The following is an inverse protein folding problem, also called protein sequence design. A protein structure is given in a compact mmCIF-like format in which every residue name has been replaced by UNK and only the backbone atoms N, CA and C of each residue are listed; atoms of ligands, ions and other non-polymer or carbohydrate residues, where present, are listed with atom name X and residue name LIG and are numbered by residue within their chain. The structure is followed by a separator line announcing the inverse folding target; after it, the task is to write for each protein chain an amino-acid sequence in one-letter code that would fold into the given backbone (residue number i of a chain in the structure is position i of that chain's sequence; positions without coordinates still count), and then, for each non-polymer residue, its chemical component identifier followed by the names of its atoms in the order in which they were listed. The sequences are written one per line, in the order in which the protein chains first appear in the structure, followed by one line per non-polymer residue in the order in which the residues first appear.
data_IF_767544413202
#
_entry.id   IF_767544413202
#
_cell.length_a   1.000
_cell.length_b   1.000
_cell.length_c   1.000
_cell.angle_alpha   90.00
_cell.angle_beta   90.00
_cell.angle_gamma   90.00
#
_symmetry.space_group_name_H-M   'P 1'
#
loop_
_entity.id
_entity.type
_entity.pdbx_description
1 polymer ?
#
# COMPACT_ATOMS: atom_id res chain seq x y z
N UNK A 1 -5.63 -39.51 31.70
CA UNK A 1 -7.10 -39.35 31.52
C UNK A 1 -7.59 -37.87 30.52
N UNK A 2 -7.84 -37.85 29.22
CA UNK A 2 -7.95 -36.64 28.76
C UNK A 2 -9.61 -36.15 28.79
N UNK A 3 -9.19 -35.13 29.57
CA UNK A 3 -10.63 -34.15 29.74
C UNK A 3 -10.25 -33.23 28.48
N UNK A 4 -10.55 -33.66 27.41
CA UNK A 4 -11.15 -32.32 26.00
C UNK A 4 -12.42 -31.66 26.95
N UNK A 5 -11.80 -30.82 27.81
CA UNK A 5 -12.93 -29.45 27.93
C UNK A 5 -13.30 -28.75 26.66
N UNK A 6 -14.17 -28.64 26.17
CA UNK A 6 -14.11 -27.56 24.58
C UNK A 6 -13.35 -26.83 24.78
N UNK A 7 -12.97 -26.67 23.70
CA UNK A 7 -11.91 -25.54 23.40
C UNK A 7 -13.01 -24.27 23.15
N UNK A 8 -14.28 -24.29 23.40
CA UNK A 8 -14.92 -23.04 23.04
C UNK A 8 -14.80 -21.77 23.91
N UNK A 9 -14.46 -20.70 23.17
CA UNK A 9 -14.09 -19.89 24.07
C UNK A 9 -15.77 -18.67 24.50
N UNK A 10 -15.08 -17.51 25.30
CA UNK A 10 -16.58 -17.06 25.61
C UNK A 10 -16.94 -16.10 24.21
N UNK A 11 -15.86 -16.08 23.28
CA UNK A 11 -16.48 -15.17 22.00
C UNK A 11 -16.21 -15.75 20.95
N UNK A 12 -16.20 -17.44 20.65
CA UNK A 12 -17.13 -18.16 20.24
C UNK A 12 -18.56 -18.39 20.37
N UNK A 13 -18.61 -18.34 21.32
CA UNK A 13 -20.53 -18.43 22.19
C UNK A 13 -20.81 -16.77 22.26
N UNK A 14 -20.74 -15.46 21.91
CA UNK A 14 -20.72 -14.58 21.12
C UNK A 14 -21.06 -14.54 19.52
N UNK A 15 -19.96 -15.17 19.44
CA UNK A 15 -20.23 -14.78 17.48
C UNK A 15 -21.61 -15.94 17.44
N UNK A 16 -21.40 -16.88 18.37
CA UNK A 16 -22.74 -17.89 18.03
C UNK A 16 -24.08 -17.38 18.29
N UNK A 17 -24.22 -16.40 19.44
CA UNK A 17 -25.57 -15.46 19.83
C UNK A 17 -25.68 -14.66 18.56
N UNK A 18 -24.60 -13.83 18.04
CA UNK A 18 -25.08 -12.88 16.85
C UNK A 18 -25.55 -13.84 15.60
N UNK A 19 -25.09 -14.84 15.56
CA UNK A 19 -25.53 -15.91 14.22
C UNK A 19 -26.98 -16.47 14.21
N UNK A 20 -27.57 -16.49 15.48
CA UNK A 20 -28.67 -17.17 16.01
C UNK A 20 -29.61 -15.91 15.92
N UNK A 21 -29.39 -15.16 16.31
CA UNK A 21 -29.99 -13.45 16.62
C UNK A 21 -30.37 -13.40 14.82
N UNK A 22 -29.29 -13.68 14.28
CA UNK A 22 -29.98 -12.96 12.40
C UNK A 22 -30.48 -14.00 11.74
N UNK A 23 -30.01 -14.91 12.40
CA UNK A 23 -30.90 -16.52 11.72
C UNK A 23 -32.74 -16.60 11.98
N UNK A 24 -32.85 -15.83 13.61
CA UNK A 24 -34.30 -15.91 13.92
C UNK A 24 -34.90 -14.55 12.96
N UNK A 25 -33.98 -13.86 12.96
CA UNK A 25 -34.28 -11.97 12.48
C UNK A 25 -34.69 -12.58 11.06
N UNK A 26 -33.92 -13.42 10.21
CA UNK A 26 -34.32 -13.71 8.87
C UNK A 26 -35.82 -14.37 8.86
N UNK A 27 -35.91 -15.34 9.60
CA UNK A 27 -37.28 -16.29 10.49
C UNK A 27 -38.48 -15.56 10.48
N UNK A 28 -38.50 -14.33 11.36
CA UNK A 28 -38.92 -13.18 11.53
C UNK A 28 -39.60 -12.29 10.06
N UNK A 29 -38.88 -12.12 9.44
CA UNK A 29 -38.87 -11.56 7.95
C UNK A 29 -39.82 -12.37 7.23
N UNK A 30 -39.24 -13.63 7.30
CA UNK A 30 -39.80 -14.24 6.11
C UNK A 30 -41.48 -14.52 6.64
N UNK A 31 -42.03 -14.56 7.70
CA UNK A 31 -42.88 -14.59 8.24
C UNK A 31 -43.94 -13.29 7.78
N UNK A 32 -43.11 -12.24 8.44
CA UNK A 32 -43.79 -10.97 8.46
C UNK A 32 -44.02 -10.89 6.34
N UNK A 33 -43.24 -11.09 5.32
CA UNK A 33 -43.63 -11.15 4.38
C UNK A 33 -44.77 -11.95 3.57
N UNK A 34 -44.80 -13.20 4.29
CA UNK A 34 -45.82 -14.07 3.89
C UNK A 34 -47.44 -13.32 4.76
N UNK A 35 -47.49 -12.88 5.68
CA UNK A 35 -47.87 -12.07 6.42
C UNK A 35 -48.88 -10.74 5.80
N UNK A 36 -47.61 -9.61 5.42
CA UNK A 36 -47.68 -8.97 4.04
C UNK A 36 -48.81 -9.62 2.62
N UNK A 37 -48.27 -10.42 2.53
CA UNK A 37 -48.78 -11.26 1.05
C UNK A 37 -50.24 -11.58 1.37
N UNK A 38 -50.88 -11.92 2.44
CA UNK A 38 -52.02 -12.61 2.95
C UNK A 38 -52.95 -11.03 3.06
N UNK A 39 -52.30 -9.58 3.44
CA UNK A 39 -53.02 -8.80 3.63
C UNK A 39 -53.45 -8.05 2.47
N UNK A 40 -52.11 -8.12 1.72
CA UNK A 40 -52.36 -7.91 0.08
C UNK A 40 -53.91 -8.28 -1.06
N UNK A 41 -53.73 -9.53 -0.35
CA UNK A 41 -54.84 -10.83 -0.59
C UNK A 41 -56.67 -10.34 -0.23
N UNK A 42 -56.25 -10.32 0.94
CA UNK A 42 -57.28 -9.52 1.58
C UNK A 42 -57.92 -8.63 1.49
N UNK A 43 -57.34 -7.48 1.07
CA UNK A 43 -57.33 -6.31 0.40
C UNK A 43 -57.96 -6.55 -0.81
N UNK A 44 -57.52 -7.07 -2.06
CA UNK A 44 -58.18 -7.28 -3.11
C UNK A 44 -59.52 -7.91 -3.10
N UNK A 45 -59.56 -9.08 -2.38
CA UNK A 45 -60.62 -9.77 -2.03
C UNK A 45 -61.83 -8.40 -1.74
N UNK A 46 -61.56 -7.73 -0.98
CA UNK A 46 -62.86 -6.76 0.00
C UNK A 46 -63.16 -5.90 -0.84
N UNK A 47 -62.24 -5.09 -1.83
CA UNK A 47 -62.15 -4.09 -3.23
C UNK A 47 -63.41 -4.87 -3.94
N UNK A 48 -63.09 -6.31 -4.52
CA UNK A 48 -63.57 -6.58 -5.49
C UNK A 48 -65.36 -6.87 -4.83
N UNK A 49 -65.26 -6.96 -3.38
CA UNK A 49 -66.28 -6.96 -2.92
C UNK A 49 -67.24 -5.66 -2.47
N UNK A 50 -66.59 -4.89 -2.91
CA UNK A 50 -66.92 -2.99 -3.11
C UNK A 50 -67.19 -3.18 -1.33
N UNK A 51 -66.01 -3.50 -0.51
CA UNK A 51 -66.43 -3.34 0.77
C UNK A 51 -64.82 -2.24 1.47
N UNK A 52 -65.07 -1.07 0.65
CA UNK A 52 -64.31 0.13 0.98
C UNK A 52 -63.48 0.16 2.38
N UNK A 53 -64.47 0.50 3.71
CA UNK A 53 -63.76 0.26 4.91
C UNK A 53 -63.45 -1.19 5.42
N UNK A 54 -63.12 -2.36 5.01
CA UNK A 54 -62.80 -3.22 5.45
C UNK A 54 -61.03 -3.48 4.40
N UNK A 55 -61.74 -2.88 3.54
CA UNK A 55 -59.91 -2.81 1.90
C UNK A 55 -59.14 -1.56 3.06
N UNK A 56 -59.20 -0.26 3.31
CA UNK A 56 -58.47 0.67 3.99
C UNK A 56 -58.29 0.15 5.05
N UNK A 57 -58.75 -0.54 6.30
CA UNK A 57 -58.12 -1.25 7.10
C UNK A 57 -57.07 -2.42 7.05
N UNK A 58 -57.56 -3.54 5.96
CA UNK A 58 -56.15 -4.18 5.54
C UNK A 58 -54.70 -3.64 4.72
N UNK A 59 -54.84 -2.42 4.51
CA UNK A 59 -54.01 -1.92 3.62
C UNK A 59 -53.32 -0.91 4.75
N UNK A 60 -53.76 -0.54 5.90
CA UNK A 60 -53.15 0.02 6.77
C UNK A 60 -52.44 -0.88 7.68
N UNK A 61 -52.89 -2.25 7.75
CA UNK A 61 -52.08 -2.73 8.35
C UNK A 61 -51.12 -3.70 7.73
N UNK A 62 -51.18 -3.99 6.05
CA UNK A 62 -50.09 -3.91 5.10
C UNK A 62 -48.77 -3.08 5.18
N UNK A 63 -49.02 -1.54 5.51
CA UNK A 63 -48.23 -0.12 5.87
C UNK A 63 -47.64 -0.80 7.15
N UNK A 64 -48.29 -0.78 8.34
CA UNK A 64 -47.47 -1.10 9.20
C UNK A 64 -46.54 -2.85 9.48
N UNK A 65 -46.79 -3.54 8.60
CA UNK A 65 -46.07 -4.77 8.67
C UNK A 65 -44.74 -4.65 7.55
N UNK A 66 -44.85 -3.71 6.49
CA UNK A 66 -43.69 -3.22 5.55
C UNK A 66 -42.30 -2.17 6.59
N UNK A 67 -43.20 -1.13 7.42
CA UNK A 67 -42.51 -0.53 8.26
C UNK A 67 -41.67 -1.51 8.96
N UNK A 68 -42.39 -2.40 9.82
CA UNK A 68 -41.69 -3.42 10.35
C UNK A 68 -40.58 -3.98 9.86
N UNK A 69 -41.05 -4.87 8.31
CA UNK A 69 -40.03 -5.37 7.94
C UNK A 69 -39.31 -4.30 7.68
N UNK A 70 -39.24 -3.38 7.15
CA UNK A 70 -37.87 -2.15 6.73
C UNK A 70 -36.86 -2.10 7.93
N UNK A 71 -37.60 -2.23 9.27
CA UNK A 71 -36.85 -2.16 10.51
C UNK A 71 -36.03 -3.27 10.81
N UNK A 72 -36.45 -4.48 10.24
CA UNK A 72 -36.13 -5.95 10.53
C UNK A 72 -34.32 -6.20 9.53
N UNK A 73 -35.10 -5.48 8.35
CA UNK A 73 -33.82 -5.39 7.34
C UNK A 73 -32.85 -4.62 7.68
N UNK A 74 -32.86 -3.57 8.24
CA UNK A 74 -31.89 -2.50 8.78
C UNK A 74 -31.31 -3.18 9.89
N UNK A 75 -32.10 -3.45 10.59
CA UNK A 75 -30.72 -5.15 11.75
C UNK A 75 -30.82 -5.87 11.36
N UNK A 76 -31.10 -6.43 10.57
CA UNK A 76 -30.23 -7.71 9.86
C UNK A 76 -29.31 -7.38 9.01
N UNK A 77 -28.98 -6.01 8.53
CA UNK A 77 -27.59 -5.24 7.55
C UNK A 77 -26.69 -5.42 9.00
N UNK A 78 -27.16 -4.85 10.17
CA UNK A 78 -26.11 -3.87 10.89
C UNK A 78 -25.62 -5.16 11.88
N UNK A 79 -26.62 -6.27 11.73
CA UNK A 79 -26.02 -7.40 12.64
C UNK A 79 -25.19 -8.51 11.83
N UNK A 80 -24.72 -8.16 10.46
CA UNK A 80 -24.05 -8.63 9.41
C UNK A 80 -23.01 -7.94 9.12
N UNK A 81 -23.08 -6.74 9.84
CA UNK A 81 -21.99 -5.43 9.51
C UNK A 81 -20.99 -5.93 11.01
N UNK A 82 -21.73 -6.22 11.88
CA UNK A 82 -21.17 -6.08 13.34
C UNK A 82 -20.34 -7.70 13.24
N UNK A 83 -21.23 -8.58 13.08
CA UNK A 83 -20.63 -10.14 12.37
C UNK A 83 -18.99 -10.16 11.58
N UNK A 84 -19.44 -9.09 10.54
CA UNK A 84 -18.07 -9.08 9.64
C UNK A 84 -16.81 -8.05 10.66
N UNK A 85 -17.14 -7.29 10.71
CA UNK A 85 -16.20 -6.66 11.93
C UNK A 85 -15.68 -7.67 13.04
N UNK A 86 -16.42 -8.62 13.58
CA UNK A 86 -15.67 -9.24 14.63
C UNK A 86 -14.80 -10.47 14.03
N UNK A 87 -15.08 -11.15 12.85
CA UNK A 87 -14.36 -11.91 11.99
C UNK A 87 -12.85 -10.67 11.59
N UNK A 88 -13.41 -9.74 11.42
CA UNK A 88 -12.25 -9.17 10.67
C UNK A 88 -11.36 -8.95 12.14
N UNK A 89 -11.48 -8.23 13.42
CA UNK A 89 -11.16 -8.62 14.53
C UNK A 89 -10.22 -9.82 14.88
N UNK A 90 -10.98 -10.73 14.81
CA UNK A 90 -10.15 -11.93 14.89
C UNK A 90 -8.79 -11.97 14.28
N UNK A 91 -9.17 -12.05 13.02
CA UNK A 91 -7.94 -12.25 11.99
C UNK A 91 -6.81 -10.99 12.50
N UNK A 92 -7.34 -9.76 12.93
CA UNK A 92 -6.20 -8.81 13.02
C UNK A 92 -5.51 -9.16 14.30
N UNK A 93 -6.28 -9.98 15.19
CA UNK A 93 -5.59 -10.41 16.97
C UNK A 93 -3.90 -11.46 16.45
N UNK A 94 -4.88 -11.69 15.25
CA UNK A 94 -3.77 -13.29 14.63
C UNK A 94 -2.82 -12.50 14.35
N UNK A 95 -2.71 -11.51 13.66
CA UNK A 95 -1.51 -10.84 12.52
C UNK A 95 -0.56 -10.73 13.56
N UNK A 96 -1.70 -9.53 14.83
CA UNK A 96 -0.80 -9.05 15.72
C UNK A 96 0.28 -9.78 16.60
N UNK A 97 -0.51 -11.10 16.88
CA UNK A 97 0.17 -12.42 17.49
C UNK A 97 1.75 -12.71 16.50
N UNK A 98 1.39 -12.59 15.42
CA UNK A 98 2.11 -12.95 14.40
C UNK A 98 3.29 -12.08 14.27
N UNK A 99 3.77 -11.02 14.24
CA UNK A 99 4.01 -9.82 14.47
C UNK A 99 4.48 -9.72 15.76
N UNK A 100 4.67 -10.31 16.89
CA UNK A 100 5.12 -10.10 17.98
C UNK A 100 5.57 -11.47 18.56
N UNK A 101 5.60 -12.26 17.40
CA UNK A 101 6.59 -13.62 17.41
C UNK A 101 7.77 -12.74 16.60
N UNK A 102 7.21 -12.79 15.26
CA UNK A 102 8.26 -12.33 14.32
C UNK A 102 9.38 -10.98 15.22
N UNK A 103 8.56 -10.11 16.08
CA UNK A 103 9.34 -8.78 16.85
C UNK A 103 10.22 -9.63 18.03
N UNK A 104 9.99 -11.04 18.70
CA UNK A 104 10.82 -11.72 19.43
C UNK A 104 11.61 -12.66 18.73
N UNK A 105 11.60 -12.89 18.01
CA UNK A 105 12.21 -13.88 17.15
C UNK A 105 13.57 -12.81 15.70
N UNK A 106 13.31 -11.51 15.72
CA UNK A 106 14.02 -10.71 15.70
C UNK A 106 15.33 -10.06 16.63
N UNK A 107 14.63 -10.17 17.82
CA UNK A 107 15.60 -9.34 18.99
C UNK A 107 16.14 -11.04 19.42
N UNK A 108 15.86 -12.17 19.49
CA UNK A 108 16.71 -12.97 19.22
C UNK A 108 18.19 -13.60 18.58
N UNK A 109 17.77 -12.58 17.44
CA UNK A 109 18.73 -12.94 16.39
C UNK A 109 19.32 -11.89 16.64
N UNK A 110 18.98 -10.34 16.81
CA UNK A 110 19.85 -9.22 17.31
C UNK A 110 20.81 -9.77 18.39
N UNK A 111 20.45 -10.64 19.79
CA UNK A 111 21.45 -10.83 20.33
C UNK A 111 22.25 -11.85 19.96
N UNK A 112 21.61 -12.69 19.05
CA UNK A 112 23.13 -13.67 18.96
C UNK A 112 23.84 -13.29 17.90
N UNK A 113 23.73 -12.30 16.80
CA UNK A 113 24.42 -11.24 16.49
C UNK A 113 25.36 -10.02 17.48
N UNK A 114 25.49 -10.35 18.06
CA UNK A 114 26.44 -9.97 19.52
C UNK A 114 25.62 -8.39 20.15
N UNK A 115 24.48 -7.96 19.12
CA UNK A 115 24.17 -6.65 19.96
C UNK A 115 24.31 -5.48 19.03
N UNK A 116 24.00 -4.35 19.57
CA UNK A 116 24.56 -2.88 19.56
C UNK A 116 26.14 -2.98 19.71
N UNK A 117 26.51 -3.75 20.89
CA UNK A 117 27.92 -3.84 21.11
C UNK A 117 28.61 -4.70 20.22
N UNK A 118 28.21 -6.09 19.54
CA UNK A 118 29.12 -6.44 18.84
C UNK A 118 29.29 -5.15 17.51
N UNK A 119 28.47 -4.58 17.20
CA UNK A 119 28.30 -3.45 15.84
C UNK A 119 28.95 -2.72 16.04
N UNK A 120 28.87 -1.94 16.72
CA UNK A 120 30.18 -0.70 17.36
C UNK A 120 31.38 -1.12 17.50
N UNK A 121 31.79 -2.96 18.23
CA UNK A 121 33.12 -2.96 18.40
C UNK A 121 33.49 -3.25 16.73
N UNK A 122 32.52 -3.71 16.14
CA UNK A 122 32.80 -3.77 14.40
C UNK A 122 33.37 -2.63 13.63
N UNK A 123 32.42 -1.62 14.08
CA UNK A 123 32.82 -0.22 13.30
C UNK A 123 34.12 0.60 14.21
N UNK A 124 34.84 0.23 15.38
CA UNK A 124 35.71 0.27 16.18
C UNK A 124 36.44 -0.23 15.26
N UNK A 125 36.98 -1.56 15.25
CA UNK A 125 37.79 -2.59 14.20
C UNK A 125 37.97 -2.21 13.17
N UNK A 126 37.18 -1.54 12.05
CA UNK A 126 36.99 -1.16 11.02
C UNK A 126 37.78 0.33 11.08
N UNK A 127 37.77 0.70 11.79
CA UNK A 127 37.83 2.37 11.56
C UNK A 127 39.58 2.53 12.01
N UNK A 128 39.82 1.60 13.55
CA UNK A 128 41.35 1.49 13.14
C UNK A 128 42.04 0.61 12.20
N UNK A 129 41.17 -0.18 11.34
CA UNK A 129 42.05 -0.93 10.30
C UNK A 129 42.32 0.05 9.32
N UNK A 130 41.23 0.93 8.82
CA UNK A 130 41.63 1.70 7.97
C UNK A 130 42.94 2.80 8.34
N UNK A 131 42.30 3.37 9.80
CA UNK A 131 43.46 4.16 10.26
C UNK A 131 44.84 3.66 9.85
N UNK A 132 44.72 2.27 10.19
CA UNK A 132 46.46 1.51 10.05
C UNK A 132 46.91 1.72 8.20
N UNK A 133 45.93 1.03 7.97
CA UNK A 133 46.04 0.92 6.49
C UNK A 133 46.39 2.29 6.02
N UNK A 134 46.22 3.53 6.68
CA UNK A 134 46.67 4.74 6.13
C UNK A 134 48.12 5.48 6.88
N UNK A 135 48.09 4.62 7.84
CA UNK A 135 49.61 4.66 8.61
C UNK A 135 50.43 4.21 7.97
N UNK A 136 49.91 2.96 7.07
CA UNK A 136 50.87 2.35 6.82
C UNK A 136 51.66 2.57 5.04
N UNK A 137 50.42 3.17 4.93
CA UNK A 137 50.40 3.69 3.13
C UNK A 137 51.24 4.93 3.30
N UNK A 138 51.04 5.62 4.74
CA UNK A 138 51.93 6.97 5.15
C UNK A 138 53.46 6.50 5.15
N UNK A 139 53.29 5.17 5.81
CA UNK A 139 55.15 4.78 5.98
C UNK A 139 55.84 4.52 5.28
N UNK A 140 55.00 3.89 3.84
CA UNK A 140 55.15 3.22 2.35
C UNK A 140 55.79 4.47 1.32
N UNK A 141 54.43 5.35 1.45
CA UNK A 141 54.90 6.68 0.49
C UNK A 141 55.60 7.61 0.67
N UNK A 142 56.65 7.62 2.27
CA UNK A 142 57.19 8.14 2.26
C UNK A 142 58.76 7.65 2.02
N UNK A 143 58.94 6.43 1.39
CA UNK A 143 59.99 5.72 0.57
C UNK A 143 60.27 6.14 -0.57
N UNK A 144 59.71 6.82 -1.57
CA UNK A 144 59.37 7.00 -3.07
C UNK A 144 60.59 8.70 -2.85
N UNK A 145 61.85 8.21 -3.29
CA UNK A 145 63.08 9.28 -3.72
C UNK A 145 62.25 10.59 -4.67
N UNK A 146 62.34 11.77 -3.79
CA UNK A 146 61.84 12.64 -5.33
C UNK A 146 62.43 12.55 -7.15
N UNK A 147 63.68 11.20 -6.98
CA UNK A 147 64.40 10.93 -8.11
C UNK A 147 63.05 10.03 -8.90
N UNK A 148 62.46 8.89 -7.95
CA UNK A 148 61.53 8.42 -8.06
C UNK A 148 60.50 8.82 -8.90
N UNK A 149 59.96 10.08 -8.19
CA UNK A 149 58.34 10.62 -8.19
C UNK A 149 59.00 11.79 -9.73
N UNK A 150 60.07 11.86 -10.10
CA UNK A 150 60.36 12.83 -11.20
C UNK A 150 60.37 11.53 -12.62
N UNK A 151 61.16 9.72 -12.23
CA UNK A 151 60.87 9.11 -13.07
C UNK A 151 59.64 8.82 -13.97
N UNK A 152 58.57 8.60 -12.59
CA UNK A 152 57.18 8.43 -12.74
C UNK A 152 56.52 9.32 -13.57
N UNK A 153 56.71 10.77 -13.07
CA UNK A 153 55.97 11.56 -14.08
C UNK A 153 56.72 12.04 -15.64
N UNK A 154 58.01 11.67 -15.60
CA UNK A 154 58.53 11.15 -16.72
C UNK A 154 57.78 10.03 -17.55
N UNK A 155 57.61 8.72 -17.24
CA UNK A 155 56.71 7.68 -17.48
C UNK A 155 55.15 8.54 -17.95
N UNK A 156 54.70 9.07 -17.18
CA UNK A 156 53.22 9.54 -17.64
C UNK A 156 53.52 10.71 -18.70
N UNK A 157 54.33 11.30 -18.72
CA UNK A 157 54.53 12.84 -19.23
C UNK A 157 55.13 11.78 -21.19
N UNK A 158 55.65 10.77 -21.20
CA UNK A 158 55.53 9.81 -22.27
C UNK A 158 54.66 9.32 -22.44
N UNK A 159 53.85 8.82 -21.75
CA UNK A 159 52.37 8.12 -21.96
C UNK A 159 51.04 9.03 -22.57
N UNK A 160 51.08 10.41 -22.19
CA UNK A 160 50.40 11.30 -22.31
C UNK A 160 50.72 11.45 -23.69
N UNK A 161 52.10 12.07 -23.89
CA UNK A 161 52.49 12.09 -25.19
C UNK A 161 52.18 11.09 -26.59
N UNK A 162 52.48 10.22 -26.18
CA UNK A 162 51.83 9.33 -26.88
C UNK A 162 50.38 9.00 -27.32
N UNK A 163 49.60 9.01 -26.66
CA UNK A 163 48.02 9.41 -26.14
C UNK A 163 47.84 10.84 -27.19
N UNK A 164 48.52 11.68 -26.58
CA UNK A 164 47.70 13.13 -27.59
C UNK A 164 48.65 13.35 -28.85
N UNK A 165 49.60 12.43 -29.11
CA UNK A 165 49.93 12.77 -30.42
C UNK A 165 51.05 14.22 -30.93
N UNK A 166 51.60 14.53 -32.08
CA UNK A 166 52.49 15.74 -32.11
C UNK A 166 50.79 17.13 -32.30
N UNK A 167 51.72 17.84 -31.76
CA UNK A 167 51.22 19.49 -31.53
C UNK A 167 50.45 19.90 -32.95
N UNK A 168 49.35 20.10 -32.82
CA UNK A 168 48.26 20.58 -34.32
C UNK A 168 49.34 21.49 -34.73
N UNK A 169 49.78 21.05 -35.94
CA UNK A 169 50.78 22.05 -37.10
C UNK A 169 49.06 23.21 -37.36
N UNK A 170 49.68 24.20 -38.03
CA UNK A 170 48.95 25.90 -37.90
C UNK A 170 47.63 25.24 -38.82
N UNK A 171 46.39 25.30 -38.73
CA UNK A 171 45.58 25.08 -39.30
C UNK A 171 45.32 27.02 -40.26
N UNK A 172 45.05 27.19 -41.61
CA UNK A 172 44.89 28.18 -41.85
C UNK A 172 43.79 29.08 -41.61
N UNK A 173 44.09 30.40 -41.60
CA UNK A 173 43.12 31.30 -41.10
C UNK A 173 42.00 31.79 -42.25
N UNK A 174 41.03 31.79 -41.30
CA UNK A 174 39.66 31.92 -42.54
C UNK A 174 39.20 33.34 -42.09
N UNK A 175 38.86 33.96 -43.38
CA UNK A 175 38.50 35.41 -43.52
C UNK A 175 37.83 36.17 -42.13
N UNK A 176 38.48 36.85 -41.63
CA UNK A 176 37.33 37.57 -40.56
C UNK A 176 36.75 39.25 -41.36
N UNK A 177 36.08 38.84 -42.14
CA UNK A 177 34.88 39.81 -42.30
C UNK A 177 33.57 40.15 -41.33
N UNK A 178 33.63 41.48 -40.61
CA UNK A 178 32.52 41.12 -39.71
C UNK A 178 31.68 41.98 -40.20
N UNK A 179 30.33 40.66 -39.86
CA UNK A 179 28.86 41.02 -40.32
C UNK A 179 27.92 41.83 -39.12
N UNK A 180 27.45 42.85 -39.85
CA UNK A 180 26.96 43.79 -38.63
C UNK A 180 25.95 42.94 -37.95
N UNK A 181 25.62 43.35 -36.68
CA UNK A 181 24.92 42.87 -35.41
C UNK A 181 23.28 43.09 -35.92
N UNK A 182 22.51 42.32 -35.62
CA UNK A 182 21.18 42.24 -35.85
C UNK A 182 20.47 42.12 -34.28
N UNK A 183 19.78 43.05 -33.87
CA UNK A 183 19.34 43.22 -32.74
C UNK A 183 17.75 42.22 -31.93
N UNK A 184 18.27 41.57 -30.63
CA UNK A 184 17.62 40.95 -30.12
C UNK A 184 15.83 41.23 -30.38
N UNK A 185 15.02 39.66 -30.65
CA UNK A 185 13.34 39.92 -30.00
C UNK A 185 13.33 38.61 -29.67
N UNK A 186 12.55 39.57 -28.45
CA UNK A 186 11.68 38.38 -27.57
C UNK A 186 10.46 37.60 -28.26
N UNK A 187 10.15 36.40 -28.54
CA UNK A 187 8.82 35.97 -28.79
C UNK A 187 8.48 34.76 -27.55
N UNK A 188 7.25 34.81 -27.28
CA UNK A 188 6.59 34.52 -26.55
C UNK A 188 6.24 32.61 -26.17
N UNK A 189 6.26 32.58 -25.00
CA UNK A 189 5.50 30.93 -24.56
C UNK A 189 4.32 31.05 -25.13
N UNK A 190 4.05 29.96 -25.77
CA UNK A 190 2.30 29.15 -26.10
C UNK A 190 2.38 28.32 -25.51
N UNK A 191 1.41 27.42 -24.63
CA UNK A 191 0.29 26.71 -23.72
C UNK A 191 -0.41 25.30 -24.72
N UNK A 192 0.03 24.58 -24.04
CA UNK A 192 -0.75 22.78 -24.92
C UNK A 192 -1.45 22.61 -25.91
N UNK A 193 -1.52 21.82 -26.66
CA UNK A 193 -2.69 21.64 -27.41
C UNK A 193 -2.84 19.87 -26.83
N UNK A 194 -4.00 19.30 -26.47
CA UNK A 194 -4.60 18.32 -25.81
C UNK A 194 -5.75 17.85 -27.31
N UNK A 195 -4.98 16.58 -27.44
CA UNK A 195 -6.10 15.96 -28.62
C UNK A 195 -6.35 14.10 -28.23
N UNK A 196 -7.92 14.32 -28.13
CA UNK A 196 -8.41 12.86 -27.87
C UNK A 196 -8.31 11.54 -29.53
N UNK A 197 -7.74 10.61 -29.29
CA UNK A 197 -8.24 9.74 -30.30
C UNK A 197 -9.54 8.55 -29.36
N UNK A 198 -10.60 8.34 -29.70
CA UNK A 198 -11.26 7.31 -29.69
C UNK A 198 -11.14 6.20 -30.43
N UNK A 199 -11.20 4.60 -30.39
CA UNK A 199 -11.42 3.76 -30.98
C UNK A 199 -12.83 3.64 -31.87
N UNK A 200 -12.61 3.18 -32.79
CA UNK A 200 -14.02 3.16 -34.10
C UNK A 200 -13.88 1.53 -34.61
N UNK A 201 -14.87 0.93 -34.54
CA UNK A 201 -14.93 -0.34 -35.14
C UNK A 201 -14.95 -0.61 -36.64
N UNK A 202 -15.13 -2.21 -37.07
CA UNK A 202 -15.65 -2.97 -38.23
C UNK A 202 -15.11 -2.85 -39.73
N UNK A 203 -14.58 -3.59 -39.99
CA UNK A 203 -15.43 -4.82 -40.73
C UNK A 203 -15.24 -5.97 -41.04
#
# INVERSE_FOLDING_TARGET
MGGNTSKVTAQDKAILDLKIQRDKLQQYQRRITILTDKETDIAKQMLAKGDKPKALLALRRKKYQQGLLAKTDAQLAQLEQLTSNVEFAQIQKDVVFGLQQGTKVLQEIHKEMGGIEHVEKLMGETADAIAYQNEVSEMLGGRISNQDEDEVEDELAAMEAGIRGPAPERLPEVPSDRLPERRQQEVPDEEPLRETRQPMLAD
#
